data_IF_783719540400
#
_entry.id   IF_783719540400
#
_cell.length_a   1.000
_cell.length_b   1.000
_cell.length_c   1.000
_cell.angle_alpha   90.00
_cell.angle_beta   90.00
_cell.angle_gamma   90.00
#
_symmetry.space_group_name_H-M   'P 1'
#
loop_
_entity.id
_entity.type
_entity.pdbx_description
1 polymer ?
#
# COMPACT_ATOMS: atom_id res chain seq x y z
N UNK A 1 19.86 7.94 -4.78
CA UNK A 1 20.07 9.24 -3.23
C UNK A 1 20.09 8.90 -2.29
N UNK A 2 20.62 8.12 -1.34
CA UNK A 2 20.04 7.51 -0.06
C UNK A 2 19.56 8.72 0.80
N UNK A 3 18.75 9.03 1.51
CA UNK A 3 17.78 9.44 2.27
C UNK A 3 19.03 10.18 3.84
N UNK A 4 20.21 9.92 3.61
CA UNK A 4 21.11 9.91 5.02
C UNK A 4 21.51 10.85 4.89
N UNK A 5 20.78 12.45 4.77
CA UNK A 5 21.06 13.92 5.01
C UNK A 5 20.93 14.00 6.71
N UNK A 6 21.32 15.18 6.41
CA UNK A 6 20.89 15.74 8.03
C UNK A 6 19.04 15.63 8.43
N UNK A 7 18.63 15.76 7.13
CA UNK A 7 16.89 16.18 7.29
C UNK A 7 15.71 14.64 7.35
N UNK A 8 16.63 13.44 8.04
CA UNK A 8 15.90 12.23 7.58
C UNK A 8 15.04 12.28 9.16
N UNK A 9 13.86 11.91 9.07
CA UNK A 9 13.77 11.28 10.37
C UNK A 9 14.17 10.02 11.21
N UNK A 10 13.61 9.83 12.47
CA UNK A 10 14.41 9.14 13.18
C UNK A 10 13.84 7.61 12.72
N UNK A 11 12.94 7.51 12.26
CA UNK A 11 12.10 6.49 11.69
C UNK A 11 12.83 6.17 10.36
N UNK A 12 13.11 7.14 9.06
CA UNK A 12 13.91 6.28 8.02
C UNK A 12 15.08 6.65 8.35
N UNK A 13 15.93 7.53 9.46
CA UNK A 13 16.98 6.31 9.16
C UNK A 13 17.58 5.57 10.13
N UNK A 14 16.25 4.96 10.84
CA UNK A 14 16.33 3.44 11.33
C UNK A 14 15.77 2.60 10.30
N UNK A 15 15.11 2.74 10.04
CA UNK A 15 14.64 1.63 8.77
C UNK A 15 15.43 1.62 7.63
N UNK A 16 16.07 2.71 7.15
CA UNK A 16 17.00 2.49 6.38
C UNK A 16 17.96 2.23 6.55
N UNK A 17 19.04 2.33 7.75
CA UNK A 17 19.89 1.81 8.28
C UNK A 17 19.76 0.19 8.24
N UNK A 18 19.12 -0.27 9.01
CA UNK A 18 18.76 -1.73 9.30
C UNK A 18 18.14 -2.48 8.04
N UNK A 19 17.53 -1.68 6.85
CA UNK A 19 17.48 -2.39 5.97
C UNK A 19 18.67 -2.55 4.77
N UNK A 20 19.68 -1.99 4.83
CA UNK A 20 21.00 -1.88 4.07
C UNK A 20 21.60 -2.86 4.72
N UNK A 21 21.71 -3.08 5.96
CA UNK A 21 22.18 -4.12 7.20
C UNK A 21 21.85 -5.38 6.49
N UNK A 22 20.51 -5.62 5.93
CA UNK A 22 19.63 -6.71 5.64
C UNK A 22 20.33 -6.67 4.00
N UNK A 23 20.64 -6.19 3.62
CA UNK A 23 20.74 -6.10 2.36
C UNK A 23 22.46 -6.52 1.92
N UNK A 24 23.22 -5.94 2.94
CA UNK A 24 24.90 -6.22 3.01
C UNK A 24 24.88 -8.19 3.71
N UNK A 25 23.69 -8.59 4.36
CA UNK A 25 23.71 -9.90 4.97
C UNK A 25 23.06 -10.93 3.47
N UNK A 26 22.50 -10.34 2.79
CA UNK A 26 22.31 -10.45 1.59
C UNK A 26 20.88 -11.84 1.55
N UNK A 27 19.94 -10.97 2.46
CA UNK A 27 18.69 -11.42 2.81
C UNK A 27 17.55 -11.46 2.20
N UNK A 28 17.89 -10.79 0.85
CA UNK A 28 16.70 -10.28 -0.34
C UNK A 28 17.00 -11.07 -1.26
N UNK A 29 15.83 -11.77 -1.96
CA UNK A 29 15.74 -12.79 -2.67
C UNK A 29 16.44 -12.36 -4.89
N UNK A 30 16.90 -11.13 -4.61
CA UNK A 30 17.43 -9.97 -5.68
C UNK A 30 18.08 -8.83 -4.98
N UNK A 31 18.98 -8.51 -5.82
CA UNK A 31 19.01 -6.69 -5.86
C UNK A 31 17.82 -6.11 -6.09
N UNK A 32 17.60 -5.03 -5.94
CA UNK A 32 16.01 -4.05 -6.48
C UNK A 32 17.18 -2.80 -6.15
N UNK A 33 18.49 -2.23 -6.19
CA UNK A 33 18.86 -1.43 -6.48
C UNK A 33 19.36 -0.96 -8.02
N UNK A 34 20.00 -1.60 -8.73
CA UNK A 34 19.60 -1.36 -10.34
C UNK A 34 18.88 -1.74 -10.72
N UNK A 35 17.38 -1.65 -10.43
CA UNK A 35 16.41 -2.11 -11.66
C UNK A 35 16.19 -0.44 -12.54
N UNK A 36 16.67 -1.56 -13.98
CA UNK A 36 15.88 -0.33 -14.61
C UNK A 36 14.61 0.55 -14.49
N UNK A 37 14.91 1.93 -14.83
CA UNK A 37 13.53 2.47 -13.99
C UNK A 37 13.29 3.66 -15.28
N UNK A 38 12.19 3.68 -15.78
CA UNK A 38 11.83 4.65 -17.10
C UNK A 38 10.44 5.39 -16.64
N UNK A 39 10.46 6.77 -17.21
CA UNK A 39 8.80 7.64 -16.93
C UNK A 39 8.87 7.73 -18.37
N UNK A 40 7.45 6.98 -18.77
CA UNK A 40 6.41 7.53 -20.45
C UNK A 40 6.42 8.55 -20.77
N UNK A 41 6.84 8.92 -21.58
CA UNK A 41 6.10 10.32 -22.38
C UNK A 41 4.57 10.52 -22.58
N UNK A 42 4.02 11.40 -22.28
CA UNK A 42 2.93 11.37 -22.17
C UNK A 42 1.82 12.30 -20.94
N UNK A 43 0.76 11.62 -20.65
CA UNK A 43 -0.20 13.09 -19.77
C UNK A 43 0.18 12.55 -18.27
N UNK A 44 -0.26 10.99 -18.55
CA UNK A 44 0.32 9.93 -16.87
C UNK A 44 1.53 10.14 -16.62
N UNK A 45 2.27 9.94 -17.18
CA UNK A 45 4.13 9.88 -17.05
C UNK A 45 4.40 8.43 -16.56
N UNK A 46 3.60 7.49 -16.48
CA UNK A 46 3.55 6.37 -15.67
C UNK A 46 5.18 6.08 -15.46
N UNK A 47 5.34 5.49 -14.67
CA UNK A 47 6.81 4.41 -13.93
C UNK A 47 6.82 4.02 -14.35
N UNK A 48 7.92 2.96 -15.01
CA UNK A 48 7.80 1.67 -15.69
C UNK A 48 9.25 1.17 -15.02
N UNK A 49 9.39 0.13 -14.38
CA UNK A 49 10.40 -0.26 -13.73
C UNK A 49 10.48 -1.78 -13.82
N UNK A 50 11.49 -2.10 -14.59
CA UNK A 50 12.18 -3.98 -15.09
C UNK A 50 12.40 -4.51 -13.76
N UNK A 51 11.80 -5.66 -13.01
CA UNK A 51 11.92 -6.16 -12.09
C UNK A 51 12.12 -7.76 -12.60
N UNK A 52 13.44 -7.93 -12.88
CA UNK A 52 13.35 -9.82 -13.48
C UNK A 52 13.40 -10.41 -12.27
N UNK A 53 13.77 -10.01 -11.00
CA UNK A 53 14.14 -10.90 -9.73
C UNK A 53 13.01 -11.29 -9.33
N UNK A 54 12.06 -10.59 -9.24
CA UNK A 54 10.62 -10.58 -9.00
C UNK A 54 9.58 -11.39 -9.99
N UNK A 55 10.15 -11.89 -11.47
CA UNK A 55 9.63 -12.38 -12.24
C UNK A 55 9.62 -14.09 -11.67
N UNK A 56 10.59 -14.56 -11.56
CA UNK A 56 11.40 -16.25 -11.23
C UNK A 56 10.81 -16.42 -9.52
N UNK A 57 11.26 -15.25 -8.92
CA UNK A 57 11.31 -15.72 -6.99
C UNK A 57 9.62 -15.12 -6.54
N UNK A 58 8.62 -14.44 -6.78
CA UNK A 58 7.78 -14.12 -6.42
C UNK A 58 7.11 -15.65 -5.96
N UNK A 59 6.22 -15.66 -4.80
CA UNK A 59 5.67 -16.83 -4.23
C UNK A 59 4.07 -16.63 -4.53
N UNK A 60 3.94 -17.92 -4.78
CA UNK A 60 2.67 -18.06 -5.64
C UNK A 60 1.28 -17.89 -4.86
N UNK A 61 0.38 -17.43 -4.91
CA UNK A 61 -1.00 -17.27 -4.44
C UNK A 61 -1.63 -18.28 -3.87
N UNK A 62 -1.71 -18.57 -2.64
CA UNK A 62 -2.29 -20.14 -1.87
C UNK A 62 -3.72 -19.51 -1.56
N UNK A 63 -4.41 -18.61 -2.21
CA UNK A 63 -5.59 -18.32 -1.63
C UNK A 63 -6.77 -17.90 -2.66
N UNK A 64 -7.78 -18.38 -2.99
CA UNK A 64 -9.09 -18.10 -4.02
C UNK A 64 -9.10 -16.32 -4.15
N UNK A 65 -9.30 -15.92 -5.53
CA UNK A 65 -9.38 -14.85 -5.74
C UNK A 65 -11.02 -14.31 -5.46
N UNK A 66 -11.95 -15.67 -5.29
CA UNK A 66 -13.41 -14.85 -5.34
C UNK A 66 -13.62 -14.29 -4.15
N UNK A 67 -13.26 -14.09 -2.83
CA UNK A 67 -13.27 -13.63 -1.49
C UNK A 67 -12.50 -12.64 -1.10
N UNK A 68 -12.88 -11.26 -0.73
CA UNK A 68 -12.52 -10.37 -0.46
C UNK A 68 -11.91 -10.79 1.23
N UNK A 69 -13.00 -11.30 1.86
CA UNK A 69 -13.14 -12.02 3.25
C UNK A 69 -12.62 -13.32 3.98
N UNK A 70 -11.49 -13.93 4.00
CA UNK A 70 -11.08 -15.01 4.36
C UNK A 70 -10.82 -15.52 5.77
N UNK A 71 -11.30 -16.60 6.68
CA UNK A 71 -10.37 -16.66 7.48
C UNK A 71 -9.07 -17.17 7.59
N UNK A 72 -8.28 -16.54 8.46
CA UNK A 72 -6.73 -16.79 8.27
C UNK A 72 -6.56 -18.50 8.25
N UNK A 73 -5.41 -18.53 7.12
CA UNK A 73 -4.89 -20.03 7.60
C UNK A 73 -3.77 -20.56 8.11
N UNK A 74 -3.53 -20.78 9.24
CA UNK A 74 -1.86 -21.59 9.54
C UNK A 74 -1.44 -22.34 9.31
N UNK A 75 -1.56 -23.17 8.23
CA UNK A 75 -1.22 -24.04 7.31
C UNK A 75 -0.46 -23.49 6.11
N UNK A 76 -1.14 -22.47 5.79
CA UNK A 76 -0.22 -21.62 4.72
C UNK A 76 0.29 -20.56 5.12
N UNK A 77 1.52 -19.90 4.25
CA UNK A 77 2.50 -19.10 4.29
C UNK A 77 1.69 -18.08 4.87
N UNK A 78 2.42 -17.62 6.45
CA UNK A 78 2.35 -15.85 7.08
C UNK A 78 3.14 -15.94 7.90
N UNK A 79 3.19 -14.34 8.39
CA UNK A 79 4.47 -13.75 8.65
C UNK A 79 4.62 -14.04 10.51
N UNK A 80 4.28 -15.36 11.04
CA UNK A 80 5.01 -15.75 11.95
C UNK A 80 5.61 -16.58 11.87
N UNK A 81 5.74 -17.36 10.66
CA UNK A 81 6.78 -18.11 9.99
C UNK A 81 8.19 -17.61 9.10
N UNK A 82 7.71 -15.61 8.96
CA UNK A 82 9.15 -15.36 8.45
C UNK A 82 10.26 -15.17 10.36
N UNK A 83 11.44 -15.40 9.49
CA UNK A 83 12.84 -15.73 10.38
C UNK A 83 12.67 -14.55 11.02
N UNK A 84 13.14 -14.34 12.55
CA UNK A 84 13.48 -13.51 12.88
C UNK A 84 14.85 -12.59 12.45
N UNK A 85 15.32 -13.13 11.39
CA UNK A 85 16.42 -12.15 10.66
C UNK A 85 15.81 -11.37 9.73
N UNK A 86 14.32 -11.35 9.47
CA UNK A 86 13.28 -10.33 8.63
C UNK A 86 13.34 -9.32 9.34
N UNK A 87 13.05 -8.63 10.67
CA UNK A 87 12.76 -8.59 11.76
C UNK A 87 13.51 -6.98 11.34
N UNK A 88 12.92 -6.00 11.13
CA UNK A 88 13.50 -4.49 11.16
C UNK A 88 13.08 -3.60 12.65
N UNK A 89 12.03 -3.63 12.85
CA UNK A 89 11.95 -3.31 14.32
C UNK A 89 10.29 -3.65 14.85
N UNK A 90 9.98 -3.72 15.89
CA UNK A 90 8.75 -3.53 16.53
C UNK A 90 8.38 -1.54 16.47
N UNK A 91 6.97 -1.63 15.72
CA UNK A 91 6.57 -0.22 16.11
C UNK A 91 5.44 0.03 16.94
N UNK A 92 5.21 0.93 17.81
CA UNK A 92 4.20 1.51 18.52
C UNK A 92 3.90 2.45 18.46
N UNK A 93 3.03 3.14 17.93
CA UNK A 93 2.46 4.47 18.28
C UNK A 93 2.32 4.77 19.84
N UNK A 94 3.24 6.00 19.84
CA UNK A 94 3.06 6.57 21.40
C UNK A 94 1.34 7.36 21.44
N UNK A 95 0.66 6.56 21.95
CA UNK A 95 -0.63 7.15 22.68
C UNK A 95 -0.67 8.49 23.47
N UNK A 96 -1.50 9.18 23.75
CA UNK A 96 -1.62 11.06 24.16
C UNK A 96 -1.27 10.95 25.78
N UNK A 97 -1.95 9.76 25.75
CA UNK A 97 -1.26 9.42 27.95
C UNK A 97 -0.06 9.25 28.30
N UNK A 98 0.56 8.91 27.37
CA UNK A 98 2.07 8.49 27.66
C UNK A 98 2.96 9.58 27.58
N UNK A 99 2.43 10.93 27.19
CA UNK A 99 3.18 12.31 27.14
C UNK A 99 3.58 12.61 28.30
N UNK A 100 3.53 12.25 29.38
CA UNK A 100 3.65 13.17 30.56
C UNK A 100 5.31 12.84 30.81
N UNK A 101 5.70 11.72 30.22
CA UNK A 101 7.59 11.78 30.46
C UNK A 101 8.08 12.60 29.50
N UNK A 102 9.04 13.86 29.35
CA UNK A 102 9.19 14.38 29.28
C UNK A 102 10.31 13.73 28.21
N UNK A 103 10.46 13.22 26.88
CA UNK A 103 11.12 12.56 26.10
C UNK A 103 12.08 13.74 25.48
N UNK A 104 13.28 12.92 24.96
CA UNK A 104 14.48 13.73 24.43
C UNK A 104 14.32 14.03 22.81
N UNK A 105 13.42 12.78 22.42
CA UNK A 105 13.67 12.36 20.76
C UNK A 105 12.24 13.03 20.42
N UNK A 106 12.54 13.33 18.94
CA UNK A 106 11.35 14.49 18.21
C UNK A 106 10.44 13.33 18.06
N UNK A 107 10.37 11.60 17.57
CA UNK A 107 9.49 11.25 17.14
C UNK A 107 8.73 10.55 18.46
N UNK A 108 7.17 10.51 17.28
CA UNK A 108 5.92 9.99 18.34
C UNK A 108 6.20 8.47 18.46
N UNK A 109 6.75 7.76 18.32
CA UNK A 109 7.04 6.44 18.26
C UNK A 109 7.68 5.70 19.18
N UNK A 110 7.92 4.27 19.88
CA UNK A 110 8.67 3.47 20.28
C UNK A 110 9.22 2.21 19.41
N UNK A 111 10.35 2.69 19.19
CA UNK A 111 11.39 1.11 18.17
C UNK A 111 12.00 -0.21 19.24
N UNK A 112 12.13 -1.11 19.44
CA UNK A 112 12.52 -1.41 20.20
C UNK A 112 12.91 -3.11 19.57
N UNK A 113 14.11 -3.99 19.92
CA UNK A 113 14.27 -4.78 19.13
C UNK A 113 13.63 -5.84 19.67
N UNK A 114 13.57 -5.82 20.89
CA UNK A 114 12.64 -7.29 21.53
C UNK A 114 11.43 -6.48 22.69
N UNK A 115 10.51 -7.28 22.46
CA UNK A 115 9.05 -6.84 23.36
C UNK A 115 8.65 -7.73 24.48
N UNK A 116 8.48 -7.20 25.68
CA UNK A 116 7.73 -8.27 26.86
C UNK A 116 6.71 -9.06 26.07
N UNK A 117 6.62 -10.64 26.65
CA UNK A 117 5.92 -10.98 25.63
C UNK A 117 4.28 -11.35 25.94
N UNK A 118 3.54 -10.01 26.37
CA UNK A 118 2.11 -9.56 26.92
C UNK A 118 1.33 -8.87 25.93
N UNK A 119 1.94 -8.23 24.97
CA UNK A 119 1.27 -7.89 23.83
C UNK A 119 1.67 -8.08 22.37
N UNK A 120 0.67 -8.43 21.72
CA UNK A 120 0.98 -9.03 20.08
C UNK A 120 1.68 -8.10 19.46
N UNK A 121 2.98 -7.75 19.15
CA UNK A 121 3.62 -6.74 18.90
C UNK A 121 3.54 -6.02 17.18
N UNK A 122 3.29 -5.12 16.43
CA UNK A 122 3.26 -4.77 15.97
C UNK A 122 4.60 -4.55 15.06
N UNK A 123 4.90 -5.99 14.44
CA UNK A 123 6.20 -5.69 13.33
C UNK A 123 6.19 -5.10 12.12
N UNK A 124 7.50 -4.28 11.98
CA UNK A 124 7.76 -4.25 10.33
C UNK A 124 9.41 -4.83 9.75
N UNK A 125 9.06 -5.46 8.84
CA UNK A 125 9.79 -6.52 8.47
C UNK A 125 10.16 -6.35 6.92
N UNK A 126 11.58 -6.66 6.51
CA UNK A 126 11.76 -5.91 5.19
C UNK A 126 11.00 -6.95 4.15
N UNK A 127 10.48 -6.54 3.59
CA UNK A 127 10.13 -7.66 1.69
C UNK A 127 11.31 -8.01 1.45
N UNK A 128 11.41 -9.68 1.65
CA UNK A 128 12.82 -10.31 1.20
C UNK A 128 12.45 -10.37 -0.49
N UNK A 129 11.19 -9.89 -1.33
CA UNK A 129 11.18 -9.94 -2.94
C UNK A 129 10.71 -8.23 -2.99
N UNK A 130 12.29 -7.52 -2.86
CA UNK A 130 11.81 -6.07 -2.82
C UNK A 130 10.99 -5.21 -4.44
N UNK A 131 10.39 -3.80 -3.93
CA UNK A 131 10.18 -3.54 -5.09
C UNK A 131 11.05 -2.61 -5.86
N UNK A 132 11.05 -1.58 -4.57
CA UNK A 132 11.72 -0.26 -4.70
C UNK A 132 12.47 -0.34 -3.47
N UNK A 133 13.84 -0.07 -3.28
CA UNK A 133 14.52 0.84 -2.03
C UNK A 133 13.57 0.98 -0.35
N UNK A 134 14.36 0.75 0.55
CA UNK A 134 13.63 0.42 1.48
C UNK A 134 12.04 -0.07 1.38
N UNK A 135 11.88 -1.38 0.81
CA UNK A 135 10.99 -1.66 1.15
C UNK A 135 10.39 -3.19 2.18
N UNK A 136 9.40 -2.18 2.75
CA UNK A 136 9.36 -2.96 4.17
C UNK A 136 8.33 -3.52 4.59
N UNK A 137 7.19 -4.18 5.22
CA UNK A 137 6.07 -4.49 5.42
C UNK A 137 5.90 -4.42 6.81
N UNK A 138 4.36 -4.01 7.29
CA UNK A 138 4.20 -3.32 8.36
C UNK A 138 2.86 -4.65 8.49
N UNK A 139 3.08 -5.51 9.64
CA UNK A 139 2.26 -6.20 10.08
C UNK A 139 1.96 -6.20 11.32
N UNK A 140 0.31 -5.38 11.91
CA UNK A 140 0.07 -5.40 12.79
C UNK A 140 -0.51 -6.65 13.56
N UNK A 141 -0.25 -6.21 14.89
CA UNK A 141 0.26 -7.54 15.81
C UNK A 141 0.28 -9.31 15.54
N UNK A 142 1.16 -9.44 14.96
CA UNK A 142 1.71 -10.41 14.02
C UNK A 142 1.27 -11.96 14.66
N UNK A 143 1.47 -11.72 16.08
CA UNK A 143 1.21 -13.20 16.81
C UNK A 143 -0.62 -13.27 17.07
N UNK A 144 -1.59 -12.35 16.48
CA UNK A 144 -2.58 -12.51 16.59
C UNK A 144 -3.45 -12.85 15.07
N UNK A 145 -2.46 -12.81 14.08
CA UNK A 145 -2.98 -14.24 13.30
C UNK A 145 -4.20 -13.07 12.12
N UNK A 146 -4.21 -11.87 12.28
CA UNK A 146 -5.26 -11.35 11.87
C UNK A 146 -5.30 -11.26 10.22
N UNK A 147 -6.72 -11.66 9.78
CA UNK A 147 -6.59 -11.44 8.23
C UNK A 147 -6.61 -10.91 7.41
N UNK A 148 -6.18 -10.18 5.91
CA UNK A 148 -5.63 -9.75 5.68
C UNK A 148 -7.42 -8.53 5.05
N UNK A 149 -7.55 -7.99 6.36
CA UNK A 149 -9.16 -6.85 6.12
C UNK A 149 -8.45 -5.72 6.86
N UNK A 150 -9.04 -4.76 6.79
CA UNK A 150 -8.85 -3.57 7.57
C UNK A 150 -9.79 -2.94 8.28
N UNK A 151 -9.57 -2.57 9.59
CA UNK A 151 -10.18 -2.02 10.82
C UNK A 151 -9.58 -0.79 10.98
N UNK A 152 -10.78 0.20 11.78
CA UNK A 152 -9.81 1.52 11.97
C UNK A 152 -8.42 1.50 12.25
N UNK A 153 -8.61 0.50 13.41
CA UNK A 153 -7.19 0.76 14.43
C UNK A 153 -6.07 0.65 13.45
N UNK A 154 -5.84 -0.93 12.72
CA UNK A 154 -4.90 -1.32 11.64
C UNK A 154 -4.54 -0.31 10.66
N UNK A 155 -5.42 0.31 10.22
CA UNK A 155 -5.62 1.79 9.38
C UNK A 155 -4.53 3.02 9.94
N UNK A 156 -5.15 3.25 11.49
CA UNK A 156 -4.84 4.32 12.13
C UNK A 156 -3.27 4.03 12.35
N UNK A 157 -2.84 2.76 12.65
CA UNK A 157 -1.61 2.15 12.77
C UNK A 157 -0.72 2.56 11.19
N UNK A 158 -1.56 2.38 10.44
CA UNK A 158 -0.42 2.38 9.00
C UNK A 158 0.10 4.00 8.79
N UNK A 159 -1.58 4.62 9.06
CA UNK A 159 -1.22 6.34 8.74
C UNK A 159 -0.38 6.70 9.72
N UNK A 160 0.34 6.38 10.91
CA UNK A 160 0.99 6.77 12.28
C UNK A 160 2.21 6.46 11.71
N UNK A 161 2.73 5.24 11.27
CA UNK A 161 3.65 4.69 10.54
C UNK A 161 4.30 5.69 9.38
N UNK A 162 3.42 6.25 8.25
CA UNK A 162 3.46 6.89 7.07
C UNK A 162 3.77 8.54 7.77
N UNK A 163 3.29 8.87 8.82
CA UNK A 163 3.77 10.15 9.61
C UNK A 163 4.80 10.25 10.40
N UNK A 164 5.39 8.97 11.27
CA UNK A 164 6.28 9.28 11.26
C UNK A 164 7.58 9.43 10.83
N UNK A 165 7.59 8.76 9.44
CA UNK A 165 8.44 9.06 7.89
C UNK A 165 8.43 10.42 7.84
N UNK A 166 7.75 10.97 8.04
CA UNK A 166 7.62 12.41 7.49
C UNK A 166 8.11 12.69 6.13
N UNK A 167 8.06 12.01 5.49
CA UNK A 167 8.69 11.72 3.95
C UNK A 167 7.51 11.49 3.08
N UNK A 168 7.55 12.70 2.32
CA UNK A 168 7.02 12.41 0.88
C UNK A 168 6.55 10.97 0.13
N UNK A 169 8.20 11.14 -0.40
CA UNK A 169 8.69 9.65 -0.90
C UNK A 169 8.31 8.27 -0.52
N UNK A 170 7.99 8.53 0.49
CA UNK A 170 7.50 7.08 1.28
C UNK A 170 5.83 7.15 1.57
N UNK A 171 5.68 5.65 0.83
CA UNK A 171 4.45 5.07 0.53
C UNK A 171 3.99 4.00 1.48
N UNK A 172 3.07 3.96 1.77
CA UNK A 172 2.42 2.55 2.13
C UNK A 172 0.89 2.05 1.53
N UNK A 173 1.24 0.98 0.57
CA UNK A 173 0.00 0.32 0.33
C UNK A 173 -0.51 -1.06 0.77
N UNK A 174 -1.89 -1.14 0.71
CA UNK A 174 -2.53 -1.94 0.81
C UNK A 174 -3.21 -2.67 -0.23
N UNK A 175 -3.25 -4.05 -0.06
CA UNK A 175 -4.13 -4.78 -1.03
C UNK A 175 -4.85 -5.37 -0.20
N UNK A 176 -6.21 -5.59 -0.84
CA UNK A 176 -7.00 -6.67 -0.29
C UNK A 176 -7.15 -8.30 -0.96
N UNK A 177 -7.22 -8.72 -0.34
CA UNK A 177 -7.92 -10.23 -1.17
C UNK A 177 -8.51 -9.92 -2.44
N UNK A 178 -8.39 -10.27 -3.61
CA UNK A 178 -9.29 -10.48 -4.94
C UNK A 178 -8.92 -9.32 -5.67
N UNK A 179 -7.37 -8.17 -4.85
CA UNK A 179 -6.91 -7.09 -5.25
C UNK A 179 -5.30 -7.16 -5.38
N UNK A 180 -5.19 -8.57 -5.50
CA UNK A 180 -3.66 -9.31 -5.83
C UNK A 180 -3.06 -8.75 -4.55
N UNK A 181 -3.98 -9.11 -2.62
CA UNK A 181 -2.82 -10.11 -1.85
C UNK A 181 -2.34 -11.22 -2.36
N UNK A 182 -1.34 -11.40 -1.49
CA UNK A 182 -0.70 -12.59 -1.83
C UNK A 182 -0.51 -13.46 -0.61
N UNK A 183 -0.98 -12.96 0.29
CA UNK A 183 -0.85 -13.91 1.70
C UNK A 183 -1.81 -12.97 2.97
N UNK A 184 -2.99 -14.24 3.06
CA UNK A 184 -3.76 -13.86 4.01
C UNK A 184 -3.45 -13.42 5.57
N UNK A 185 -2.67 -12.92 5.64
CA UNK A 185 -2.12 -12.57 7.46
C UNK A 185 -1.87 -11.05 7.18
N UNK A 186 -2.86 -10.01 7.74
CA UNK A 186 -2.59 -8.72 7.68
C UNK A 186 -1.56 -7.71 7.69
N UNK A 187 -1.20 -7.50 6.56
CA UNK A 187 0.56 -6.31 6.19
C UNK A 187 -0.37 -4.97 5.04
N UNK A 188 0.60 -4.26 5.28
CA UNK A 188 0.82 -3.08 4.75
C UNK A 188 2.03 -3.33 4.01
N UNK A 189 2.59 -2.39 3.14
CA UNK A 189 3.71 -2.68 2.24
C UNK A 189 4.48 -1.24 1.95
N UNK A 190 5.56 -1.04 2.62
CA UNK A 190 6.34 0.34 2.09
C UNK A 190 7.23 0.40 0.94
N UNK A 191 7.74 1.51 0.60
CA UNK A 191 9.05 2.12 0.77
C UNK A 191 9.08 3.30 -0.32
N UNK A 192 10.14 3.81 -0.66
CA UNK A 192 10.77 5.05 -0.99
C UNK A 192 10.55 4.88 -2.37
N UNK A 193 9.96 6.15 -3.00
CA UNK A 193 10.40 6.18 -4.53
C UNK A 193 10.57 7.94 -4.84
N UNK A 194 11.75 8.33 -5.39
CA UNK A 194 11.38 9.60 -5.23
C UNK A 194 11.28 10.63 -6.42
N UNK A 195 9.90 9.75 -6.91
CA UNK A 195 9.19 10.51 -7.92
C UNK A 195 7.66 10.52 -7.27
N UNK A 196 6.62 11.00 -8.05
CA UNK A 196 5.19 11.41 -7.64
C UNK A 196 4.66 9.92 -8.15
N UNK A 197 3.62 9.37 -7.87
CA UNK A 197 2.70 8.23 -8.81
C UNK A 197 1.88 9.23 -9.68
N UNK A 198 1.94 8.58 -10.99
CA UNK A 198 0.52 9.26 -11.96
C UNK A 198 -0.71 9.71 -10.74
N UNK A 199 -1.22 8.06 -10.19
CA UNK A 199 -2.35 8.75 -9.30
C UNK A 199 -2.09 10.13 -8.37
N UNK A 200 -1.36 10.46 -7.95
CA UNK A 200 -1.19 11.61 -7.49
C UNK A 200 -1.08 13.17 -7.61
N UNK A 201 -0.61 12.95 -9.19
CA UNK A 201 -1.00 13.67 -10.29
C UNK A 201 -1.93 14.43 -10.89
N UNK A 202 -3.07 13.57 -11.04
CA UNK A 202 -4.13 12.75 -11.46
C UNK A 202 -4.96 14.84 -10.65
N UNK A 203 -5.64 15.00 -11.67
CA UNK A 203 -6.95 15.95 -11.23
C UNK A 203 -7.99 15.21 -10.29
N UNK A 204 -8.37 16.40 -9.54
CA UNK A 204 -9.92 15.57 -8.43
C UNK A 204 -10.62 16.54 -8.70
N UNK A 205 -11.63 16.05 -7.90
CA UNK A 205 -12.88 16.65 -8.30
C UNK A 205 -13.66 16.58 -6.85
N UNK A 206 -13.79 17.45 -6.12
CA UNK A 206 -14.51 17.35 -4.97
C UNK A 206 -15.69 16.74 -4.65
N UNK A 207 -16.49 15.64 -3.87
CA UNK A 207 -17.74 15.11 -3.34
C UNK A 207 -18.63 16.02 -2.12
N UNK A 208 -17.46 15.07 -1.36
CA UNK A 208 -18.28 15.73 0.47
C UNK A 208 -17.27 15.48 1.08
N UNK A 209 -17.72 16.32 2.55
CA UNK A 209 -16.79 16.23 3.95
C UNK A 209 -17.74 15.50 4.78
N UNK A 210 -16.98 14.91 5.27
CA UNK A 210 -16.87 14.02 6.27
C UNK A 210 -16.20 13.75 7.74
N UNK A 211 -16.43 14.47 8.95
CA UNK A 211 -15.43 14.56 10.36
C UNK A 211 -14.53 15.62 9.78
N UNK A 212 -14.16 16.44 9.22
CA UNK A 212 -13.13 17.18 8.55
C UNK A 212 -11.87 16.72 7.25
N UNK A 213 -12.63 15.29 7.27
CA UNK A 213 -12.09 14.44 6.04
C UNK A 213 -12.84 14.38 4.39
N UNK A 214 -12.07 15.54 3.55
CA UNK A 214 -12.41 15.95 2.77
C UNK A 214 -12.31 14.64 1.61
N UNK A 215 -13.51 14.50 0.89
CA UNK A 215 -13.46 13.05 0.12
C UNK A 215 -13.70 13.75 -1.45
N UNK A 216 -12.59 13.35 -2.18
CA UNK A 216 -12.47 13.79 -3.57
C UNK A 216 -12.91 12.41 -5.00
N UNK A 217 -12.86 12.44 -6.22
CA UNK A 217 -13.23 11.68 -6.98
C UNK A 217 -11.74 12.08 -8.03
N UNK A 218 -10.80 11.11 -8.42
CA UNK A 218 -10.31 11.13 -10.02
C UNK A 218 -10.95 11.87 -10.88
N UNK A 219 -10.83 12.68 -11.67
CA UNK A 219 -11.05 13.05 -13.19
C UNK A 219 -11.03 12.53 -14.31
N UNK A 220 -9.28 11.92 -14.25
CA UNK A 220 -9.28 11.58 -15.92
C UNK A 220 -8.33 10.37 -15.32
N UNK A 221 -8.47 9.74 -14.39
CA UNK A 221 -7.27 8.81 -14.07
C UNK A 221 -7.64 7.16 -14.65
N UNK A 222 -7.03 6.79 -15.42
CA UNK A 222 -7.58 5.58 -16.08
C UNK A 222 -8.42 4.32 -15.15
N UNK A 223 -8.33 4.88 -14.00
CA UNK A 223 -8.94 3.89 -12.82
C UNK A 223 -9.84 5.21 -12.05
N UNK A 224 -11.29 4.42 -11.16
CA UNK A 224 -12.06 5.43 -10.96
C UNK A 224 -11.42 5.39 -9.30
N UNK A 225 -11.20 6.92 -8.74
CA UNK A 225 -10.05 6.44 -7.59
C UNK A 225 -11.05 7.65 -6.41
N UNK A 226 -11.17 6.98 -5.08
CA UNK A 226 -12.22 7.96 -3.77
C UNK A 226 -10.35 8.65 -3.28
N UNK A 227 -10.58 10.18 -3.57
CA UNK A 227 -9.36 10.15 -2.67
C UNK A 227 -10.17 11.23 -1.44
N UNK A 228 -9.65 10.78 -0.02
CA UNK A 228 -9.75 11.34 1.43
C UNK A 228 -8.44 11.63 2.04
N UNK A 229 -9.12 13.03 2.43
CA UNK A 229 -7.66 13.93 2.68
C UNK A 229 -7.86 14.57 3.93
N UNK A 230 -6.98 14.86 5.03
CA UNK A 230 -7.08 15.43 6.40
C UNK A 230 -5.96 16.30 6.29
N UNK A 231 -6.45 17.52 5.12
CA UNK A 231 -5.68 18.55 5.17
C UNK A 231 -6.19 19.87 6.01
N UNK A 232 -7.51 20.02 6.30
CA UNK A 232 -8.20 21.17 6.68
C UNK A 232 -7.74 21.33 8.16
N UNK A 233 -8.12 22.38 8.68
CA UNK A 233 -7.69 22.47 9.61
C UNK A 233 -9.24 21.86 10.71
N UNK A 234 -8.31 21.04 12.16
CA UNK A 234 -9.31 20.27 12.61
C UNK A 234 -9.38 19.26 12.27
N UNK A 235 -9.05 18.56 10.76
CA UNK A 235 -8.88 16.97 10.70
C UNK A 235 -7.59 16.08 11.33
N UNK A 236 -7.94 15.25 11.62
CA UNK A 236 -6.62 14.28 12.23
C UNK A 236 -6.53 13.01 11.58
N UNK A 237 -5.56 12.45 12.23
CA UNK A 237 -5.31 11.33 10.93
C UNK A 237 -6.52 10.10 11.27
N UNK A 238 -6.96 10.16 13.03
CA UNK A 238 -8.18 9.36 13.26
C UNK A 238 -8.93 9.49 12.72
N UNK A 239 -10.00 10.65 12.07
CA UNK A 239 -10.79 11.13 11.63
C UNK A 239 -11.11 10.06 10.33
N UNK A 240 -9.28 10.61 9.63
CA UNK A 240 -9.02 9.90 8.26
C UNK A 240 -8.92 8.23 7.97
N UNK A 241 -8.51 7.78 9.36
CA UNK A 241 -8.83 6.18 9.59
C UNK A 241 -10.76 5.93 9.83
N UNK A 242 -11.14 6.88 10.10
CA UNK A 242 -12.28 6.52 10.56
C UNK A 242 -13.31 6.18 9.19
N UNK A 243 -13.02 7.24 8.97
CA UNK A 243 -13.67 7.26 7.66
C UNK A 243 -13.52 6.79 5.84
N UNK A 244 -11.91 5.93 6.46
CA UNK A 244 -11.67 5.13 4.84
C UNK A 244 -11.83 3.66 5.67
N UNK A 245 -11.55 3.41 6.76
CA UNK A 245 -12.06 2.13 7.17
C UNK A 245 -13.73 1.67 7.36
N UNK A 246 -14.28 2.61 7.35
CA UNK A 246 -15.64 2.78 6.93
C UNK A 246 -16.49 2.19 5.60
N UNK A 247 -15.17 2.89 4.79
CA UNK A 247 -15.38 2.73 3.35
C UNK A 247 -14.69 1.17 3.03
N UNK A 248 -13.78 0.65 3.18
CA UNK A 248 -12.98 -0.59 3.79
C UNK A 248 -13.78 -1.64 3.67
N UNK A 249 -14.97 -1.16 5.62
CA UNK A 249 -15.61 -2.48 6.21
C UNK A 249 -16.98 -2.44 4.72
N UNK A 250 -17.38 -1.30 4.35
CA UNK A 250 -18.32 -1.94 3.29
C UNK A 250 -18.37 -2.77 2.22
N UNK A 251 -16.43 -2.41 1.73
CA UNK A 251 -16.03 -3.21 0.43
C UNK A 251 -16.19 -4.37 0.98
N UNK A 252 -15.34 -4.71 2.33
CA UNK A 252 -15.02 -6.50 2.65
C UNK A 252 -16.64 -6.86 2.56
N UNK A 253 -17.91 -6.01 3.01
CA UNK A 253 -19.11 -6.80 3.33
C UNK A 253 -19.80 -7.13 1.91
N UNK A 254 -19.68 -6.16 1.00
CA UNK A 254 -20.18 -6.32 -0.35
C UNK A 254 -19.00 -7.24 -1.05
N UNK A 255 -18.01 -7.83 -0.41
CA UNK A 255 -17.20 -8.77 -1.15
C UNK A 255 -16.50 -7.51 -2.41
N UNK A 256 -15.90 -6.75 -2.17
CA UNK A 256 -15.23 -5.86 -3.22
C UNK A 256 -14.00 -5.94 -3.22
N UNK A 257 -13.01 -5.85 -4.00
CA UNK A 257 -11.81 -6.02 -3.92
C UNK A 257 -10.96 -4.59 -4.26
N UNK A 258 -10.25 -4.15 -3.38
CA UNK A 258 -9.72 -2.85 -3.11
C UNK A 258 -8.17 -2.48 -2.95
N UNK A 259 -7.31 -1.09 -2.89
CA UNK A 259 -6.46 -1.04 -2.94
C UNK A 259 -6.37 0.19 -1.89
N UNK A 260 -5.44 0.37 -1.17
CA UNK A 260 -5.40 2.08 -0.64
C UNK A 260 -3.91 2.15 -0.56
N UNK A 261 -3.28 3.28 -0.87
CA UNK A 261 -2.01 3.79 -1.34
C UNK A 261 -2.27 5.51 -0.24
N UNK A 262 -1.34 5.32 0.81
CA UNK A 262 -1.29 6.16 1.73
C UNK A 262 -0.11 7.21 1.16
N UNK A 263 -0.28 8.47 1.66
CA UNK A 263 0.38 9.67 0.89
C UNK A 263 0.73 10.64 1.95
N UNK A 264 1.47 11.54 1.58
CA UNK A 264 1.48 12.56 2.35
C UNK A 264 1.59 12.39 4.21
N UNK A 265 2.65 11.59 4.27
CA UNK A 265 3.12 11.49 5.57
C UNK A 265 1.89 11.03 6.31
N UNK A 266 0.92 9.98 5.51
CA UNK A 266 -0.58 9.98 6.15
C UNK A 266 -1.76 10.51 6.63
N UNK A 267 -1.62 11.95 5.57
CA UNK A 267 -2.65 12.85 5.48
C UNK A 267 -3.51 12.32 4.28
N UNK A 268 -3.11 11.78 3.33
CA UNK A 268 -3.93 11.18 1.79
C UNK A 268 -3.95 9.85 1.90
N UNK A 269 -5.38 9.43 1.44
CA UNK A 269 -5.62 8.10 0.99
C UNK A 269 -6.42 7.62 -0.43
N UNK A 270 -5.91 7.16 -1.28
CA UNK A 270 -5.98 6.94 -2.35
C UNK A 270 -7.08 5.35 -2.28
N UNK A 271 -8.13 5.72 -2.28
CA UNK A 271 -9.21 4.17 -1.95
C UNK A 271 -9.66 3.69 -3.61
N UNK A 272 -8.92 2.98 -4.16
CA UNK A 272 -9.19 2.16 -4.84
C UNK A 272 -10.09 0.80 -5.30
N UNK A 273 -11.21 0.92 -5.61
CA UNK A 273 -11.85 -0.40 -5.41
C UNK A 273 -11.54 -0.92 -6.88
N UNK A 274 -11.34 -2.37 -7.51
CA UNK A 274 -11.51 -2.90 -8.48
C UNK A 274 -11.65 -4.14 -8.60
N UNK A 275 -11.87 -4.72 -9.76
CA UNK A 275 -12.59 -6.04 -10.23
C UNK A 275 -11.28 -6.65 -10.69
N UNK A 276 -9.86 -6.77 -11.39
CA UNK A 276 -9.39 -6.83 -12.24
C UNK A 276 -9.10 -8.28 -11.69
N UNK A 277 -9.12 -9.25 -11.04
CA UNK A 277 -9.06 -10.19 -10.75
C UNK A 277 -10.36 -10.90 -11.25
N UNK A 278 -11.35 -10.86 -10.83
CA UNK A 278 -12.78 -11.23 -11.38
C UNK A 278 -12.98 -10.85 -12.89
N UNK A 279 -12.61 -9.81 -13.51
CA UNK A 279 -12.82 -10.09 -14.92
C UNK A 279 -11.76 -10.71 -15.79
N UNK A 280 -10.96 -11.69 -14.62
CA UNK A 280 -9.85 -11.88 -15.55
C UNK A 280 -10.77 -13.76 -15.32
N UNK A 281 -11.51 -13.77 -14.31
CA UNK A 281 -11.85 -15.08 -13.87
C UNK A 281 -13.20 -15.04 -14.78
N UNK A 282 -13.88 -14.04 -15.52
CA UNK A 282 -15.04 -13.95 -16.12
C UNK A 282 -14.39 -13.78 -17.82
N UNK A 283 -13.18 -14.35 -18.11
CA UNK A 283 -13.02 -13.87 -19.48
C UNK A 283 -13.24 -12.64 -20.04
N UNK A 284 -13.11 -11.50 -19.27
CA UNK A 284 -13.28 -10.03 -19.77
C UNK A 284 -12.13 -9.07 -20.31
N UNK A 285 -10.93 -9.97 -19.25
CA UNK A 285 -9.91 -9.33 -19.63
C UNK A 285 -9.10 -9.46 -21.34
N UNK A 286 -8.36 -8.78 -21.96
CA UNK A 286 -8.14 -9.36 -23.51
C UNK A 286 -6.62 -10.14 -23.00
N UNK A 287 -6.36 -10.83 -23.85
CA UNK A 287 -5.34 -12.06 -23.67
C UNK A 287 -4.12 -11.11 -23.49
N UNK A 288 -3.69 -10.31 -24.93
CA UNK A 288 -2.51 -9.44 -24.85
C UNK A 288 -2.17 -8.63 -23.60
N UNK A 289 -3.43 -8.35 -22.93
CA UNK A 289 -3.14 -7.66 -21.25
C UNK A 289 -2.86 -8.99 -20.37
N UNK A 290 -3.45 -9.87 -20.12
CA UNK A 290 -3.22 -10.70 -19.47
C UNK A 290 -1.41 -11.27 -19.38
N UNK A 291 -0.94 -11.64 -21.24
CA UNK A 291 0.38 -11.84 -21.52
C UNK A 291 1.25 -11.05 -21.04
N UNK A 292 0.80 -9.69 -20.65
CA UNK A 292 1.87 -9.13 -19.49
C UNK A 292 2.35 -9.31 -18.43
N UNK A 293 1.69 -10.34 -17.82
CA UNK A 293 1.69 -11.12 -16.49
C UNK A 293 1.77 -9.45 -15.60
N UNK A 294 1.24 -8.64 -15.90
CA UNK A 294 0.89 -7.40 -14.86
C UNK A 294 -0.38 -7.82 -14.10
N UNK A 295 0.30 -7.71 -12.52
CA UNK A 295 -1.18 -7.12 -11.66
C UNK A 295 -1.06 -6.38 -11.07
N UNK A 296 -2.39 -5.62 -11.26
CA UNK A 296 -2.50 -4.38 -10.96
C UNK A 296 -2.78 -4.28 -9.28
N UNK A 297 -1.82 -4.37 -8.60
CA UNK A 297 -1.59 -4.30 -6.97
C UNK A 297 -1.65 -2.67 -6.88
N UNK A 298 -1.60 -2.24 -5.53
CA UNK A 298 -1.95 -0.81 -5.47
C UNK A 298 -0.78 0.17 -5.84
N UNK A 299 0.16 -0.59 -6.09
CA UNK A 299 1.34 0.76 -6.62
C UNK A 299 1.19 0.64 -8.31
N UNK A 300 0.88 -0.65 -9.01
CA UNK A 300 0.99 -0.31 -10.20
C UNK A 300 -0.26 -0.01 -10.85
N UNK A 301 -1.05 -0.25 -10.16
CA UNK A 301 -2.67 0.40 -10.10
C UNK A 301 -2.80 2.62 -9.94
N UNK A 302 -1.79 2.55 -9.22
CA UNK A 302 -1.47 3.97 -8.56
C UNK A 302 -0.45 4.46 -9.34
N UNK A 303 0.05 3.86 -10.74
CA UNK A 303 1.18 4.38 -11.55
C UNK A 303 2.50 4.12 -11.85
N UNK A 304 3.29 3.32 -10.31
CA UNK A 304 4.21 2.33 -10.75
C UNK A 304 4.51 1.01 -11.57
N UNK A 305 4.27 0.94 -12.59
CA UNK A 305 4.49 -0.43 -13.60
C UNK A 305 5.53 -0.84 -12.99
N UNK A 306 6.05 -2.46 -12.08
CA UNK A 306 6.06 -3.37 -12.09
C UNK A 306 6.67 -4.81 -12.96
N UNK A 307 7.66 -4.24 -14.15
CA UNK A 307 7.49 -5.12 -15.11
C UNK A 307 8.27 -6.49 -14.73
N UNK A 308 7.67 -7.66 -15.27
CA UNK A 308 8.76 -8.45 -14.93
C UNK A 308 9.63 -9.28 -16.29
N UNK A 309 9.36 -8.32 -17.69
CA UNK A 309 10.35 -8.96 -18.99
C UNK A 309 10.78 -7.74 -19.44
N UNK A 310 11.78 -8.14 -20.28
CA UNK A 310 12.29 -6.91 -20.91
C UNK A 310 11.29 -6.37 -22.11
N UNK A 311 10.76 -7.50 -22.78
CA UNK A 311 9.93 -7.23 -23.64
C UNK A 311 8.93 -6.01 -23.83
N UNK A 312 7.96 -6.19 -22.06
CA UNK A 312 7.10 -4.98 -21.26
C UNK A 312 7.95 -3.88 -21.64
N UNK A 313 8.92 -3.97 -21.00
CA UNK A 313 9.43 -2.85 -20.42
C UNK A 313 9.67 -2.15 -21.90
N UNK A 314 10.30 -2.51 -22.78
CA UNK A 314 10.86 -1.59 -24.14
C UNK A 314 9.74 -1.97 -25.05
N UNK A 315 8.63 -2.24 -25.02
CA UNK A 315 7.27 -1.89 -25.87
C UNK A 315 6.27 -1.47 -25.26
N UNK A 316 5.54 -1.35 -23.84
CA UNK A 316 4.64 -0.92 -23.34
C UNK A 316 4.73 0.82 -23.02
N UNK A 317 3.75 1.17 -24.06
CA UNK A 317 3.38 2.55 -23.62
C UNK A 317 2.32 3.14 -22.98
N UNK A 318 1.89 4.49 -23.11
CA UNK A 318 0.96 5.02 -22.42
C UNK A 318 -0.42 4.64 -22.76
N UNK A 319 -0.65 4.66 -23.97
CA UNK A 319 -2.11 3.55 -24.39
C UNK A 319 -2.48 2.46 -23.55
N UNK A 320 -1.07 1.53 -23.90
CA UNK A 320 -1.05 0.53 -23.68
C UNK A 320 -1.48 0.56 -21.94
N UNK A 321 -0.94 1.03 -21.68
CA UNK A 321 -0.78 1.27 -20.06
C UNK A 321 -1.92 1.39 -19.79
N UNK A 322 -2.51 2.74 -19.94
CA UNK A 322 -3.46 3.06 -20.11
C UNK A 322 -5.04 1.95 -20.20
N UNK A 323 -4.82 1.49 -21.00
CA UNK A 323 -5.99 -0.02 -22.15
C UNK A 323 -5.66 -0.88 -20.58
N UNK A 324 -4.78 -1.22 -19.82
CA UNK A 324 -4.20 -2.23 -19.31
C UNK A 324 -5.24 -2.17 -17.98
N UNK A 325 -4.79 -0.62 -17.39
CA UNK A 325 -5.59 -0.06 -15.91
C UNK A 325 -7.16 -0.11 -16.11
N UNK A 326 -7.46 0.66 -17.01
CA UNK A 326 -9.06 0.23 -17.11
C UNK A 326 -9.32 -1.06 -16.97
N UNK A 327 -9.09 -2.55 -17.28
CA UNK A 327 -9.46 -3.26 -17.23
C UNK A 327 -9.78 -3.50 -15.36
N UNK A 328 -8.99 -2.98 -14.95
CA UNK A 328 -9.28 -2.70 -13.12
C UNK A 328 -9.86 -2.00 -12.56
N UNK A 329 -10.61 -1.15 -13.66
CA UNK A 329 -11.62 -0.39 -12.70
C UNK A 329 -13.38 -0.66 -13.30
N UNK A 330 -13.74 -0.62 -11.51
CA UNK A 330 -15.53 -0.53 -11.98
C UNK A 330 -16.13 0.22 -13.01
N UNK A 331 -17.44 0.43 -13.38
CA UNK A 331 -17.93 0.78 -14.13
C UNK A 331 -18.48 2.11 -13.36
N UNK A 332 -18.76 3.08 -14.33
CA UNK A 332 -19.38 4.33 -13.64
C UNK A 332 -20.46 4.00 -12.78
N UNK A 333 -21.08 3.52 -13.26
CA UNK A 333 -22.57 3.24 -12.25
C UNK A 333 -22.50 2.97 -11.13
N UNK A 334 -21.77 1.39 -11.07
CA UNK A 334 -20.90 0.96 -9.30
C UNK A 334 -20.45 1.59 -8.95
N UNK A 335 -19.09 2.56 -9.66
CA UNK A 335 -18.59 3.66 -8.53
C UNK A 335 -19.39 4.57 -8.05
N UNK A 336 -20.28 5.10 -8.96
CA UNK A 336 -21.51 6.31 -8.50
C UNK A 336 -22.49 5.96 -7.34
N UNK A 337 -22.63 4.59 -7.72
CA UNK A 337 -23.65 3.97 -6.50
C UNK A 337 -23.31 3.96 -5.49
N UNK A 338 -21.59 3.30 -5.02
CA UNK A 338 -20.53 2.93 -4.02
C UNK A 338 -20.39 4.68 -3.17
N UNK A 339 -20.27 5.60 -4.15
CA UNK A 339 -19.68 6.81 -3.95
C UNK A 339 -20.96 7.57 -2.63
N UNK A 340 -22.17 7.68 -3.78
CA UNK A 340 -23.32 8.13 -3.14
C UNK A 340 -24.23 7.56 -1.80
N UNK A 341 -23.71 5.88 -1.82
CA UNK A 341 -23.74 5.69 -0.27
C UNK A 341 -22.81 6.00 0.59
N UNK A 342 -21.34 6.25 0.46
CA UNK A 342 -20.43 6.45 1.15
C UNK A 342 -20.94 8.03 1.94
N UNK A 343 -21.51 8.83 0.62
CA UNK A 343 -22.06 10.22 1.02
C UNK A 343 -23.01 10.78 1.95
N UNK A 344 -23.91 9.48 1.53
CA UNK A 344 -25.12 8.74 2.54
C UNK A 344 -24.80 8.64 4.08
N UNK A 345 -23.81 7.81 3.85
CA UNK A 345 -23.41 7.09 5.50
C UNK A 345 -22.97 7.82 6.54
N UNK A 346 -21.87 8.88 5.76
CA UNK A 346 -21.08 9.67 6.31
C UNK A 346 -21.25 10.95 6.80
N UNK A 347 -22.06 11.41 6.01
CA UNK A 347 -22.79 12.91 5.88
C UNK A 347 -23.71 13.02 7.45
#
# INVERSE_FOLDING_TARGET
>A
MSPSGSDASLFDATLLERWEDHLAEGRFRYDVTDCPTKTLEGRFRFIMQLNLGRASKKRQTEFSADNVVQSFDGSKFNFTKARQNEMVFSFQPTLPLHRTVMRKSPSMAEFSNAQTAEEAPNCVLINVSPIEYGHVLLVPRITDCLPQQITLDTLHLALHMAAESNNEHFRIGFNSLGAYATINHLHFQGYYLWQNFPVELAATAPMFKASGVTVARTVDYPVRVLVCSARDSGANLKELARVVSHMCEAFQATNTPFNLLITESGRCIYVIPQRFSRAIANGEVPQDVIDTGVNPAVFEIAGHMVLKRQEDYDQLDEPKTVRMLEQATLSEEDFGSIAARFQRDLA
#
